data_IF_764276147082
#
_entry.id   IF_764276147082
#
_cell.length_a   1.000
_cell.length_b   1.000
_cell.length_c   1.000
_cell.angle_alpha   90.00
_cell.angle_beta   90.00
_cell.angle_gamma   90.00
#
_symmetry.space_group_name_H-M   'P 1'
#
loop_
_entity.id
_entity.type
_entity.pdbx_description
1 polymer ?
#
# COMPACT_ATOMS: atom_id res chain seq x y z
N UNK A 1 -16.63 6.72 -15.34
CA UNK A 1 -17.40 7.03 -13.95
C UNK A 1 -16.54 5.44 -13.01
N UNK A 2 -15.67 5.37 -12.47
CA UNK A 2 -15.39 4.20 -11.27
C UNK A 2 -16.14 3.81 -10.62
N UNK A 3 -16.79 3.05 -10.31
CA UNK A 3 -18.12 2.58 -9.39
C UNK A 3 -17.24 2.56 -8.29
N UNK A 4 -17.45 2.84 -7.38
CA UNK A 4 -16.62 3.14 -6.10
C UNK A 4 -17.19 1.85 -5.52
N UNK A 5 -16.22 1.03 -5.19
CA UNK A 5 -16.49 -0.63 -4.99
C UNK A 5 -16.46 -0.27 -3.52
N UNK A 6 -17.71 -0.65 -3.48
CA UNK A 6 -19.02 -0.77 -1.96
C UNK A 6 -18.39 -1.84 -1.14
N UNK A 7 -17.69 -1.52 -0.07
CA UNK A 7 -16.44 -2.09 0.66
C UNK A 7 -17.55 -3.05 1.22
N UNK A 8 -17.36 -4.66 1.29
CA UNK A 8 -18.08 -5.61 1.83
C UNK A 8 -18.04 -5.48 3.25
N UNK A 9 -19.42 -5.75 3.69
CA UNK A 9 -19.36 -5.64 4.96
C UNK A 9 -20.14 -7.03 5.74
N UNK A 10 -20.17 -8.17 4.48
CA UNK A 10 -20.67 -9.49 4.86
C UNK A 10 -19.71 -9.89 5.90
N UNK A 11 -20.96 -10.87 6.51
CA UNK A 11 -21.06 -11.70 7.52
C UNK A 11 -20.33 -10.65 9.03
N UNK A 12 -20.46 -9.62 8.75
CA UNK A 12 -20.89 -8.66 10.12
C UNK A 12 -21.59 -9.00 11.43
N UNK A 13 -22.82 -9.98 11.00
CA UNK A 13 -23.52 -9.95 11.74
C UNK A 13 -23.40 -11.44 12.71
N UNK A 14 -22.77 -12.06 12.03
CA UNK A 14 -22.20 -13.30 12.70
C UNK A 14 -20.86 -13.46 13.75
N UNK A 15 -19.96 -11.67 13.12
CA UNK A 15 -18.37 -11.72 13.94
C UNK A 15 -18.70 -10.55 14.84
N UNK A 16 -19.77 -9.62 15.00
CA UNK A 16 -20.30 -8.59 15.71
C UNK A 16 -20.72 -8.76 16.67
N UNK A 17 -21.01 -8.28 18.11
CA UNK A 17 -22.34 -8.27 19.01
C UNK A 17 -23.01 -6.94 18.93
N UNK A 18 -23.93 -6.96 19.20
CA UNK A 18 -25.39 -5.76 18.45
C UNK A 18 -24.42 -5.00 20.42
N UNK A 19 -24.46 -5.61 21.10
CA UNK A 19 -24.68 -4.85 22.48
C UNK A 19 -23.73 -3.99 22.72
N UNK A 20 -22.32 -4.79 22.28
CA UNK A 20 -20.87 -4.10 22.24
C UNK A 20 -19.93 -3.70 21.11
N UNK A 21 -20.90 -3.17 19.98
CA UNK A 21 -21.06 -2.78 18.88
C UNK A 21 -20.01 -1.24 19.13
N UNK A 22 -18.57 -1.20 18.55
CA UNK A 22 -18.18 0.31 18.85
C UNK A 22 -17.15 0.76 17.57
N UNK A 23 -16.79 1.92 17.11
CA UNK A 23 -16.42 1.85 16.44
C UNK A 23 -14.84 0.51 15.79
N UNK A 24 -14.00 0.97 17.31
CA UNK A 24 -13.08 -0.28 17.56
C UNK A 24 -13.28 -1.45 16.51
N UNK A 25 -14.66 -2.16 17.00
CA UNK A 25 -15.14 -3.56 16.86
C UNK A 25 -15.24 -3.63 15.35
N UNK A 26 -15.47 -2.50 14.44
CA UNK A 26 -16.11 -2.48 13.30
C UNK A 26 -14.63 -2.41 12.75
N UNK A 27 -13.71 -1.45 13.11
CA UNK A 27 -12.46 -1.09 12.66
C UNK A 27 -11.63 -2.62 12.90
N UNK A 28 -11.50 -3.46 13.77
CA UNK A 28 -10.82 -4.62 13.61
C UNK A 28 -11.72 -6.13 13.15
N UNK A 29 -12.78 -5.78 12.61
CA UNK A 29 -13.84 -6.85 11.77
C UNK A 29 -12.95 -6.32 10.33
N UNK A 30 -13.70 -4.93 10.04
CA UNK A 30 -12.81 -4.42 8.47
C UNK A 30 -11.37 -4.96 8.80
N UNK A 31 -10.81 -4.67 9.47
CA UNK A 31 -9.21 -5.40 9.33
C UNK A 31 -9.46 -6.99 9.13
N UNK A 32 -10.09 -7.51 9.47
CA UNK A 32 -9.87 -9.31 9.26
C UNK A 32 -10.54 -9.50 7.69
N UNK A 33 -10.60 -8.62 7.06
CA UNK A 33 -11.28 -8.34 5.59
C UNK A 33 -9.64 -7.87 4.46
N UNK A 34 -10.05 -8.62 3.51
CA UNK A 34 -8.92 -8.27 2.54
C UNK A 34 -8.93 -7.16 2.01
N UNK A 35 -9.96 -6.42 1.70
CA UNK A 35 -10.14 -5.46 1.48
C UNK A 35 -9.88 -4.09 2.07
N UNK A 36 -9.56 -4.19 3.62
CA UNK A 36 -9.06 -3.06 4.47
C UNK A 36 -8.20 -1.79 3.78
N UNK A 37 -8.61 -0.87 4.42
CA UNK A 37 -7.45 0.36 3.76
C UNK A 37 -6.54 0.84 4.91
N UNK A 38 -5.67 0.93 4.96
CA UNK A 38 -4.59 1.53 6.05
C UNK A 38 -4.84 3.13 5.94
N UNK A 39 -5.86 4.04 5.60
CA UNK A 39 -6.45 5.29 5.40
C UNK A 39 -7.59 5.34 5.73
N UNK A 40 -6.83 5.93 7.41
CA UNK A 40 -8.37 6.28 8.39
C UNK A 40 -9.39 6.66 8.03
N UNK A 41 -9.76 7.81 6.87
CA UNK A 41 -9.92 8.63 6.39
C UNK A 41 -11.13 7.40 5.79
N UNK A 42 -10.69 6.74 4.72
CA UNK A 42 -11.26 6.06 3.80
C UNK A 42 -12.25 5.13 4.82
N UNK A 43 -11.23 4.31 5.60
CA UNK A 43 -12.12 2.88 5.96
C UNK A 43 -13.30 3.78 7.19
N UNK A 44 -13.16 4.59 8.12
CA UNK A 44 -13.99 5.74 8.81
C UNK A 44 -15.46 6.08 7.79
N UNK A 45 -15.68 6.87 6.59
CA UNK A 45 -16.59 7.09 5.79
C UNK A 45 -16.82 5.71 5.20
N UNK A 46 -16.64 4.88 5.34
CA UNK A 46 -16.86 3.12 4.73
C UNK A 46 -17.84 2.74 5.94
N UNK A 47 -17.45 2.62 6.99
CA UNK A 47 -17.86 2.77 7.97
C UNK A 47 -19.42 3.04 8.46
N UNK A 48 -19.06 4.72 8.71
CA UNK A 48 -20.52 5.45 8.52
C UNK A 48 -21.63 5.10 7.49
N UNK A 49 -20.70 5.31 6.05
CA UNK A 49 -21.40 4.45 4.92
C UNK A 49 -22.62 3.22 5.47
N UNK A 50 -22.08 2.36 5.75
CA UNK A 50 -22.54 1.35 6.31
C UNK A 50 -23.54 1.27 7.45
N UNK A 51 -23.14 1.97 8.48
CA UNK A 51 -24.16 2.52 9.89
C UNK A 51 -25.43 3.05 9.47
N UNK A 52 -25.00 3.69 8.14
CA UNK A 52 -26.54 4.98 7.53
C UNK A 52 -27.79 3.27 6.95
N UNK A 53 -27.08 2.51 5.91
CA UNK A 53 -27.55 1.37 5.62
C UNK A 53 -27.98 0.24 6.62
N UNK A 54 -27.69 0.48 7.94
CA UNK A 54 -28.20 -0.46 8.42
C UNK A 54 -29.57 -0.79 8.87
N UNK A 55 -30.74 0.31 8.99
CA UNK A 55 -31.52 0.27 9.07
C UNK A 55 -32.64 -0.25 7.61
N UNK A 56 -32.28 0.07 6.85
CA UNK A 56 -32.69 -0.36 5.03
C UNK A 56 -32.42 -1.96 5.32
N UNK A 57 -31.39 -2.56 5.79
CA UNK A 57 -30.76 -4.67 5.48
C UNK A 57 -31.43 -5.00 6.76
N UNK A 58 -32.02 -4.30 7.90
CA UNK A 58 -31.89 -5.16 9.52
C UNK A 58 -33.22 -4.87 9.64
N UNK A 59 -34.32 -5.65 10.24
CA UNK A 59 -35.63 -5.62 10.81
C UNK A 59 -35.04 -5.90 12.47
N UNK A 60 -33.77 -6.16 13.14
CA UNK A 60 -33.80 -6.37 14.15
C UNK A 60 -33.30 -4.78 15.23
N UNK A 61 -33.99 -4.74 15.72
CA UNK A 61 -34.03 -3.32 16.55
C UNK A 61 -32.67 -3.01 17.02
N UNK A 62 -32.09 -4.23 17.76
CA UNK A 62 -30.50 -4.34 18.41
C UNK A 62 -29.53 -3.34 17.71
N UNK A 63 -30.07 -3.64 16.38
CA UNK A 63 -28.94 -3.46 15.43
C UNK A 63 -28.77 -2.24 15.29
N UNK A 64 -30.18 -1.56 14.88
CA UNK A 64 -30.76 -0.28 14.24
C UNK A 64 -30.10 0.81 15.89
N UNK A 65 -30.55 0.12 16.98
CA UNK A 65 -29.91 1.15 18.22
C UNK A 65 -28.72 1.05 17.70
N UNK A 66 -27.48 -0.08 18.23
CA UNK A 66 -26.39 0.21 18.23
C UNK A 66 -25.35 1.06 17.17
N UNK A 67 -26.29 1.00 15.88
CA UNK A 67 -26.30 1.83 14.76
C UNK A 67 -25.71 3.01 15.25
N UNK A 68 -27.59 3.81 15.19
CA UNK A 68 -27.94 4.66 16.36
C UNK A 68 -26.74 5.13 17.23
N UNK A 69 -26.19 4.38 17.98
CA UNK A 69 -25.50 4.82 19.25
C UNK A 69 -24.10 5.40 18.85
N UNK A 70 -23.71 4.10 17.68
CA UNK A 70 -22.46 5.02 17.09
C UNK A 70 -22.42 6.27 16.66
N UNK A 71 -23.64 6.58 15.55
CA UNK A 71 -23.82 7.77 14.63
C UNK A 71 -23.79 8.91 15.46
N UNK A 72 -24.91 8.73 16.99
CA UNK A 72 -25.07 9.86 17.95
C UNK A 72 -23.60 9.84 18.40
N UNK A 73 -22.81 9.10 19.05
CA UNK A 73 -21.60 9.56 19.21
C UNK A 73 -20.46 10.79 18.46
N UNK A 74 -21.04 9.74 17.01
CA UNK A 74 -20.33 10.93 15.90
C UNK A 74 -21.04 12.15 15.85
N UNK A 75 -22.51 12.64 16.48
CA UNK A 75 -22.85 13.31 16.29
C UNK A 75 -22.88 14.73 17.18
N UNK A 76 -22.50 14.67 18.29
CA UNK A 76 -23.01 15.04 19.61
C UNK A 76 -22.07 16.61 19.57
N UNK A 77 -20.98 16.59 19.31
CA UNK A 77 -20.27 17.72 19.82
C UNK A 77 -19.84 18.68 18.69
N UNK A 78 -20.62 18.95 17.81
CA UNK A 78 -20.35 20.15 16.78
C UNK A 78 -21.52 21.17 16.51
N UNK A 79 -21.82 21.82 17.97
CA UNK A 79 -23.38 22.34 18.86
C UNK A 79 -22.89 22.85 19.55
N UNK A 80 -22.00 23.99 20.04
CA UNK A 80 -21.73 24.41 21.51
C UNK A 80 -20.17 24.81 21.73
N UNK A 81 -19.68 25.98 21.76
CA UNK A 81 -18.85 26.72 22.08
C UNK A 81 -17.22 26.20 22.06
N UNK A 82 -16.13 27.57 21.75
CA UNK A 82 -14.68 27.84 21.69
C UNK A 82 -13.76 26.81 23.06
N UNK A 83 -12.83 25.78 22.97
CA UNK A 83 -12.23 26.00 23.67
C UNK A 83 -10.78 25.36 22.90
N UNK A 84 -10.68 26.33 22.94
CA UNK A 84 -8.99 26.35 22.42
C UNK A 84 -7.62 25.42 23.02
N UNK A 85 -7.25 24.37 22.66
CA UNK A 85 -5.95 23.68 22.85
C UNK A 85 -5.75 23.20 21.59
N UNK A 86 -4.76 23.37 20.86
CA UNK A 86 -3.71 22.95 20.12
C UNK A 86 -4.06 21.10 20.35
N UNK A 87 -4.51 20.27 19.36
CA UNK A 87 -4.13 19.05 19.78
C UNK A 87 -3.44 18.71 18.81
N UNK A 88 -2.28 17.86 18.89
CA UNK A 88 -1.32 17.79 17.61
C UNK A 88 -1.72 16.36 16.87
N UNK A 89 -3.03 16.27 16.80
CA UNK A 89 -3.76 15.51 15.78
C UNK A 89 -3.83 15.88 14.20
N UNK A 90 -2.03 16.04 13.64
CA UNK A 90 -1.33 16.60 12.55
C UNK A 90 -2.78 16.81 11.64
N UNK A 91 -2.56 18.13 10.99
CA UNK A 91 -3.27 18.59 10.02
C UNK A 91 -3.77 17.94 8.95
N UNK A 92 -4.79 17.17 9.33
CA UNK A 92 -5.77 16.29 8.27
C UNK A 92 -6.72 17.51 7.40
N UNK A 93 -5.87 18.46 6.63
CA UNK A 93 -6.29 19.00 5.58
C UNK A 93 -6.08 17.63 4.11
N UNK A 94 -7.35 17.80 3.94
CA UNK A 94 -7.71 16.62 2.51
C UNK A 94 -6.59 17.45 1.53
N UNK A 95 -5.83 16.45 0.54
CA UNK A 95 -4.67 16.52 -0.37
C UNK A 95 -5.62 17.58 -1.51
N UNK A 96 -5.22 18.80 -1.99
CA UNK A 96 -5.87 19.70 -2.70
C UNK A 96 -6.37 18.74 -4.30
N UNK A 97 -6.92 18.53 -4.43
CA UNK A 97 -7.47 18.43 -6.26
C UNK A 97 -7.31 19.86 -7.05
N UNK A 98 -6.36 19.57 -8.05
CA UNK A 98 -5.99 20.40 -8.85
C UNK A 98 -7.17 21.31 -9.62
N UNK A 99 -8.23 20.98 -9.21
CA UNK A 99 -9.51 21.75 -9.86
C UNK A 99 -10.58 22.63 -9.44
N UNK A 100 -10.37 23.15 -8.53
CA UNK A 100 -10.56 24.11 -7.76
C UNK A 100 -12.31 23.72 -7.26
N UNK A 101 -12.93 22.69 -7.58
CA UNK A 101 -14.48 22.59 -7.56
C UNK A 101 -14.65 22.47 -5.71
N UNK A 102 -15.00 23.43 -5.20
CA UNK A 102 -16.07 22.82 -3.69
C UNK A 102 -16.82 22.05 -3.86
N UNK A 103 -16.34 20.38 -3.06
CA UNK A 103 -16.87 19.23 -2.97
C UNK A 103 -18.26 19.65 -1.97
N UNK A 104 -19.33 18.92 -1.41
CA UNK A 104 -20.10 18.89 -0.50
C UNK A 104 -19.73 18.78 0.70
N UNK A 105 -19.09 19.28 1.46
CA UNK A 105 -18.09 18.78 2.40
C UNK A 105 -18.39 18.56 3.86
N UNK A 106 -20.25 18.92 3.85
CA UNK A 106 -21.10 18.87 4.75
C UNK A 106 -21.05 17.63 6.00
N UNK A 107 -20.47 16.66 5.09
CA UNK A 107 -20.55 14.82 5.44
C UNK A 107 -19.29 14.90 5.93
N UNK A 108 -18.51 15.64 5.80
CA UNK A 108 -16.68 14.88 6.33
C UNK A 108 -16.17 15.49 7.72
N UNK A 109 -17.05 16.19 8.57
CA UNK A 109 -16.77 16.47 9.82
C UNK A 109 -17.47 16.01 10.70
N UNK A 110 -18.01 14.26 10.49
CA UNK A 110 -18.93 13.54 11.28
C UNK A 110 -17.93 12.40 12.23
N UNK A 111 -16.87 12.49 11.61
CA UNK A 111 -15.92 10.86 12.23
C UNK A 111 -14.86 11.57 13.00
N UNK A 112 -14.91 12.47 14.47
CA UNK A 112 -13.95 12.83 15.07
C UNK A 112 -13.73 11.89 16.62
N UNK A 113 -14.73 11.92 17.07
CA UNK A 113 -15.08 11.25 18.53
C UNK A 113 -14.34 10.20 19.06
N UNK A 114 -14.99 8.91 18.90
CA UNK A 114 -14.49 7.84 18.94
C UNK A 114 -12.92 7.43 17.56
N UNK A 115 -12.91 7.99 17.18
CA UNK A 115 -11.69 8.08 16.37
C UNK A 115 -10.08 9.13 16.97
N UNK A 116 -10.70 9.74 18.15
CA UNK A 116 -9.97 10.25 18.87
C UNK A 116 -9.89 9.66 20.25
N UNK A 117 -10.60 8.21 20.91
CA UNK A 117 -10.36 7.44 21.84
C UNK A 117 -8.83 7.22 21.95
N UNK A 118 -8.17 7.16 22.83
CA UNK A 118 -6.74 6.34 22.90
C UNK A 118 -6.50 4.74 22.04
N UNK A 119 -7.53 3.94 22.80
CA UNK A 119 -7.71 2.70 21.55
C UNK A 119 -7.62 3.01 19.75
N UNK A 120 -8.25 3.57 19.62
CA UNK A 120 -8.76 4.08 18.08
C UNK A 120 -7.47 4.33 17.76
N UNK A 121 -6.62 5.61 17.94
CA UNK A 121 -5.54 6.08 17.85
C UNK A 121 -4.52 4.96 17.91
N UNK A 122 -4.39 4.14 19.01
CA UNK A 122 -3.70 3.20 19.68
C UNK A 122 -3.75 2.23 17.97
N UNK A 123 -5.08 1.59 17.39
CA UNK A 123 -5.26 1.10 16.34
C UNK A 123 -4.87 1.43 14.83
N UNK A 124 -4.52 2.95 15.06
CA UNK A 124 -4.56 3.58 14.05
C UNK A 124 -2.45 3.36 13.71
N UNK A 125 -1.82 4.01 15.02
CA UNK A 125 -0.57 3.63 15.31
C UNK A 125 0.16 2.53 15.13
N UNK A 126 -0.38 1.17 15.41
CA UNK A 126 -0.73 0.00 15.41
C UNK A 126 -0.51 -0.22 13.56
N UNK A 127 -1.51 0.23 12.95
CA UNK A 127 -1.56 -0.30 11.74
C UNK A 127 -0.59 0.30 10.48
N UNK A 128 -0.18 1.60 11.46
CA UNK A 128 0.79 2.79 10.52
C UNK A 128 2.22 1.75 10.65
N UNK A 129 2.45 1.43 11.94
CA UNK A 129 4.04 0.97 11.94
C UNK A 129 3.88 -0.04 10.98
N UNK A 130 2.79 -0.95 11.05
CA UNK A 130 2.94 -2.41 10.40
C UNK A 130 2.90 -2.16 8.84
N UNK A 131 2.50 -1.04 8.18
CA UNK A 131 2.41 -0.56 7.31
C UNK A 131 4.11 -0.07 6.34
N UNK A 132 4.74 0.56 7.47
CA UNK A 132 6.12 1.25 7.62
C UNK A 132 6.88 -0.43 7.35
N UNK A 133 6.54 -1.44 8.42
CA UNK A 133 7.37 -2.33 8.32
C UNK A 133 7.38 -3.51 7.18
N UNK A 134 5.64 -3.23 6.10
CA UNK A 134 5.81 -4.32 4.87
C UNK A 134 6.57 -3.30 3.84
N UNK A 135 6.23 -2.03 3.72
CA UNK A 135 6.83 -0.85 3.30
C UNK A 135 8.59 -1.62 3.11
N UNK A 136 9.10 -1.37 4.10
CA UNK A 136 10.47 -1.74 4.39
C UNK A 136 10.83 -3.14 3.53
N UNK A 137 10.25 -3.99 4.51
CA UNK A 137 10.68 -5.19 3.22
C UNK A 137 10.60 -5.56 2.17
N UNK A 138 9.34 -4.67 1.31
CA UNK A 138 9.57 -4.99 0.28
C UNK A 138 10.95 -4.11 -0.90
N UNK A 139 11.13 -2.81 0.15
CA UNK A 139 12.28 -2.37 -0.50
C UNK A 139 13.30 -2.94 -0.32
N UNK A 140 13.77 -3.67 0.80
CA UNK A 140 14.97 -5.26 0.46
C UNK A 140 14.53 -5.69 0.01
N UNK A 141 14.12 -6.43 -0.58
CA UNK A 141 13.60 -7.68 -1.21
C UNK A 141 13.83 -7.04 -2.65
N UNK A 142 13.33 -5.95 -3.05
CA UNK A 142 13.65 -5.07 -4.39
C UNK A 142 15.38 -4.62 -4.45
N UNK A 143 15.91 -4.44 -3.28
CA UNK A 143 17.41 -4.07 -3.37
C UNK A 143 18.12 -5.41 -3.76
N UNK A 144 17.81 -6.68 -3.31
CA UNK A 144 17.99 -7.70 -3.24
C UNK A 144 18.03 -8.70 -4.74
N UNK A 145 17.20 -8.48 -5.35
CA UNK A 145 16.49 -8.62 -6.36
C UNK A 145 17.28 -8.12 -7.50
N UNK A 146 17.66 -6.37 -7.57
CA UNK A 146 18.54 -5.57 -8.07
C UNK A 146 19.73 -6.09 -7.88
N UNK A 147 20.47 -6.56 -6.77
CA UNK A 147 21.73 -7.39 -6.99
C UNK A 147 21.84 -8.25 -7.45
N UNK A 148 20.81 -9.16 -7.44
CA UNK A 148 20.97 -10.55 -8.00
C UNK A 148 21.18 -10.24 -9.60
N UNK A 149 20.36 -9.74 -9.64
CA UNK A 149 19.92 -8.88 -11.62
C UNK A 149 21.48 -8.44 -11.87
N UNK A 150 22.24 -7.46 -11.60
CA UNK A 150 23.36 -6.96 -11.68
C UNK A 150 24.01 -7.91 -11.55
N UNK A 151 24.78 -8.66 -10.54
CA UNK A 151 25.22 -10.13 -10.52
C UNK A 151 25.05 -10.99 -11.90
N UNK A 152 23.67 -11.25 -12.17
CA UNK A 152 23.87 -12.53 -13.00
C UNK A 152 24.06 -11.48 -14.41
N UNK A 153 23.62 -10.66 -14.45
CA UNK A 153 24.58 -9.26 -15.63
C UNK A 153 25.57 -9.07 -16.21
N UNK A 154 26.56 -9.11 -15.05
CA UNK A 154 27.94 -9.02 -14.63
C UNK A 154 28.90 -10.54 -15.16
N UNK A 155 28.01 -11.52 -14.65
CA UNK A 155 28.54 -12.90 -15.15
C UNK A 155 28.81 -13.36 -16.64
N UNK A 156 27.35 -12.71 -17.24
CA UNK A 156 26.84 -13.07 -18.46
C UNK A 156 28.29 -11.80 -19.21
N UNK A 157 28.45 -10.91 -19.02
CA UNK A 157 29.28 -9.74 -19.84
C UNK A 157 30.55 -10.63 -19.36
N UNK A 158 31.15 -11.25 -18.34
CA UNK A 158 32.61 -11.97 -17.90
C UNK A 158 32.66 -13.02 -19.23
N UNK A 159 31.16 -13.78 -19.26
CA UNK A 159 31.54 -14.55 -20.32
C UNK A 159 31.71 -14.46 -21.56
N UNK A 160 31.03 -13.36 -21.92
CA UNK A 160 30.93 -13.04 -23.25
C UNK A 160 32.37 -12.46 -23.46
N UNK A 161 32.96 -11.38 -23.03
CA UNK A 161 34.29 -11.03 -22.58
C UNK A 161 35.67 -12.29 -23.07
N UNK A 162 35.48 -12.95 -22.07
CA UNK A 162 36.11 -14.48 -22.22
C UNK A 162 35.90 -15.17 -23.60
N UNK A 163 34.55 -15.01 -24.17
CA UNK A 163 35.27 -15.90 -25.64
C UNK A 163 35.26 -15.06 -26.66
N UNK A 164 35.23 -13.55 -26.51
CA UNK A 164 35.81 -12.37 -27.50
C UNK A 164 37.26 -13.00 -27.34
N UNK A 165 38.02 -12.77 -26.47
CA UNK A 165 39.46 -12.90 -25.80
C UNK A 165 40.43 -14.31 -26.66
N UNK A 166 39.48 -15.34 -26.08
CA UNK A 166 39.40 -16.78 -26.80
C UNK A 166 39.64 -16.77 -28.36
N UNK A 167 38.66 -16.18 -29.18
CA UNK A 167 38.70 -15.79 -30.68
C UNK A 167 39.73 -14.72 -31.25
N UNK A 168 39.80 -14.01 -30.47
CA UNK A 168 41.30 -13.29 -30.94
C UNK A 168 42.37 -13.87 -30.81
N UNK A 169 42.53 -14.56 -29.57
CA UNK A 169 43.79 -15.56 -29.80
C UNK A 169 44.12 -16.62 -30.55
N UNK A 170 42.85 -17.19 -30.64
CA UNK A 170 42.93 -18.39 -31.90
C UNK A 170 43.03 -17.61 -33.50
N UNK A 171 42.52 -16.34 -33.74
CA UNK A 171 43.01 -15.70 -34.79
C UNK A 171 44.29 -15.41 -35.23
N UNK A 172 44.74 -15.15 -34.18
CA UNK A 172 46.31 -14.64 -33.76
C UNK A 172 47.03 -15.93 -34.14
N UNK A 173 47.25 -17.16 -33.55
CA UNK A 173 47.73 -18.32 -33.57
C UNK A 173 47.76 -18.82 -34.97
N UNK A 174 46.46 -18.55 -35.47
CA UNK A 174 46.54 -19.36 -36.64
C UNK A 174 46.90 -18.27 -37.84
N UNK A 175 46.52 -17.09 -37.54
CA UNK A 175 47.66 -16.26 -38.94
C UNK A 175 49.02 -16.43 -38.70
N UNK A 176 49.28 -16.61 -37.15
CA UNK A 176 50.98 -16.71 -36.89
C UNK A 176 51.46 -17.90 -37.79
N UNK A 177 50.45 -18.85 -37.60
CA UNK A 177 51.19 -20.19 -38.38
C UNK A 177 50.80 -20.03 -40.45
N UNK A 178 50.15 -19.11 -40.60
CA UNK A 178 49.73 -19.43 -42.26
C UNK A 178 51.02 -18.47 -42.60
N UNK A 179 51.60 -16.87 -41.96
CA UNK A 179 52.84 -16.37 -41.90
C UNK A 179 54.24 -17.07 -42.37
N UNK A 180 53.97 -18.03 -41.49
CA UNK A 180 55.20 -19.02 -41.20
C UNK A 180 55.72 -19.98 -42.50
N UNK A 181 54.85 -20.43 -43.02
CA UNK A 181 54.88 -21.20 -44.19
C UNK A 181 55.06 -20.44 -45.32
N UNK A 182 54.63 -19.14 -45.51
CA UNK A 182 54.99 -18.58 -46.58
C UNK A 182 56.56 -18.18 -46.87
N UNK A 183 57.42 -18.55 -45.89
CA UNK A 183 58.74 -17.85 -45.87
C UNK A 183 59.45 -19.23 -46.43
N UNK A 184 59.24 -19.92 -46.94
CA UNK A 184 60.18 -21.34 -47.11
C UNK A 184 60.21 -21.83 -48.61
N UNK A 185 59.51 -20.97 -49.73
CA UNK A 185 59.47 -21.13 -50.89
C UNK A 185 60.27 -20.50 -51.77
N UNK A 186 61.26 -19.94 -51.58
CA UNK A 186 62.30 -18.61 -52.57
C UNK A 186 63.41 -19.33 -51.82
N UNK A 187 64.38 -20.15 -52.07
CA UNK A 187 65.66 -20.00 -52.40
C UNK A 187 66.11 -21.72 -53.18
N UNK A 188 65.80 -21.68 -54.39
CA UNK A 188 66.39 -22.39 -55.26
C UNK A 188 65.65 -22.05 -56.36
N UNK A 189 66.63 -20.89 -56.81
CA UNK A 189 67.12 -21.61 -58.78
C UNK A 189 68.00 -20.96 -59.19
N UNK A 190 69.44 -21.23 -59.25
CA UNK A 190 70.89 -21.09 -59.72
C UNK A 190 70.69 -21.17 -61.23
#
# INVERSE_FOLDING_TARGET
MSKVKQRDFTGWQESLDSEKLTLLSLLSFRRTKSDFSFSACEEHFAITKFLESIPEIVTDKRWILAADRIKVNLHIYYGGEEIGKESDYVSMQPPKRPDGLSTPWASYGLVLHEAQTEEVKAFWLRVNIEKIETEKKLKEYEIELGKAEFAASFFKMGNELHKIQDKVRIDYVLNSHANTNQGKDHESDK
#
